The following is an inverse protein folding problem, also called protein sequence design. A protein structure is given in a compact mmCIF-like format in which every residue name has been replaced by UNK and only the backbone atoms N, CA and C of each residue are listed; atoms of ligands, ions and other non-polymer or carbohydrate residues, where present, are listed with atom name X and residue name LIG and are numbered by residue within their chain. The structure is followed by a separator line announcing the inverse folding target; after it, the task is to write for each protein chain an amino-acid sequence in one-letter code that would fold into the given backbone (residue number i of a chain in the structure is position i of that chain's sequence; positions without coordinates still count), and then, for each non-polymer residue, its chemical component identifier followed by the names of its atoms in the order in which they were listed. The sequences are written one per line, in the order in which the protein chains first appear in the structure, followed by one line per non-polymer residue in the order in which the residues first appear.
data_IF_155056694441
#
_entry.id   IF_155056694441
#
_cell.length_a   1.000
_cell.length_b   1.000
_cell.length_c   1.000
_cell.angle_alpha   90.00
_cell.angle_beta   90.00
_cell.angle_gamma   90.00
#
_symmetry.space_group_name_H-M   'P 1'
#
loop_
_entity.id
_entity.type
_entity.pdbx_description
1 polymer ?
#
# COMPACT_ATOMS: atom_id res chain seq x y z
N UNK A 1 -17.65 -0.38 -42.16
CA UNK A 1 -18.35 -1.88 -41.79
C UNK A 1 -17.65 -2.45 -40.88
N UNK A 2 -17.61 -2.55 -39.55
CA UNK A 2 -17.05 -3.48 -38.10
C UNK A 2 -17.36 -4.66 -38.48
N UNK A 3 -17.01 -5.54 -37.79
CA UNK A 3 -17.79 -6.80 -37.56
C UNK A 3 -18.93 -6.54 -36.20
N UNK A 4 -19.42 -7.35 -36.33
CA UNK A 4 -20.25 -7.62 -35.00
C UNK A 4 -19.84 -8.29 -33.54
N UNK A 5 -19.77 -8.11 -32.65
CA UNK A 5 -19.36 -8.19 -31.44
C UNK A 5 -20.49 -8.88 -31.21
N UNK A 6 -21.02 -10.23 -31.02
CA UNK A 6 -21.63 -11.15 -30.70
C UNK A 6 -21.27 -11.92 -29.83
N UNK A 7 -20.97 -11.92 -28.29
CA UNK A 7 -21.15 -12.30 -26.99
C UNK A 7 -21.63 -12.18 -25.83
N UNK A 8 -21.92 -12.45 -25.12
CA UNK A 8 -22.69 -12.17 -23.73
C UNK A 8 -24.33 -11.44 -23.17
N UNK A 9 -25.37 -12.61 -23.56
CA UNK A 9 -26.51 -12.95 -22.74
C UNK A 9 -25.89 -13.01 -21.43
N UNK A 10 -26.87 -11.66 -20.51
CA UNK A 10 -26.49 -11.94 -19.31
C UNK A 10 -26.76 -13.09 -18.73
N UNK A 11 -26.51 -14.44 -18.32
CA UNK A 11 -26.98 -15.37 -17.71
C UNK A 11 -26.99 -14.94 -15.97
N UNK A 12 -28.46 -14.19 -15.89
CA UNK A 12 -28.92 -14.07 -14.80
C UNK A 12 -28.84 -14.89 -13.75
N UNK A 13 -28.68 -15.92 -13.80
CA UNK A 13 -28.86 -17.48 -13.10
C UNK A 13 -27.19 -17.89 -12.96
N UNK A 14 -26.66 -17.39 -11.68
CA UNK A 14 -25.26 -18.05 -10.74
C UNK A 14 -25.08 -16.82 -9.89
N UNK A 15 -25.31 -15.86 -9.70
CA UNK A 15 -25.09 -15.24 -8.50
C UNK A 15 -24.52 -15.40 -7.19
N UNK A 16 -25.55 -16.68 -7.11
CA UNK A 16 -26.37 -17.18 -5.46
C UNK A 16 -25.04 -18.19 -5.25
N UNK A 17 -24.33 -18.89 -6.32
CA UNK A 17 -23.79 -20.17 -6.48
C UNK A 17 -22.27 -19.29 -6.38
N UNK A 18 -22.00 -18.05 -6.65
CA UNK A 18 -21.20 -17.47 -6.89
C UNK A 18 -20.29 -16.97 -5.44
N UNK A 19 -21.62 -16.43 -4.71
CA UNK A 19 -21.16 -15.83 -3.48
C UNK A 19 -20.60 -16.96 -2.17
N UNK A 20 -20.69 -18.24 -2.51
CA UNK A 20 -21.14 -19.49 -2.04
C UNK A 20 -19.27 -19.99 -2.31
N UNK A 21 -19.07 -19.53 -3.49
CA UNK A 21 -17.77 -20.17 -4.00
C UNK A 21 -16.15 -19.10 -3.74
N UNK A 22 -16.34 -18.01 -2.95
CA UNK A 22 -15.97 -16.89 -2.67
C UNK A 22 -15.92 -16.67 -1.05
N UNK A 23 -16.56 -17.09 0.02
CA UNK A 23 -16.88 -16.97 1.41
C UNK A 23 -15.36 -17.44 1.92
N UNK A 24 -14.07 -16.77 2.21
CA UNK A 24 -13.26 -17.71 3.13
C UNK A 24 -14.09 -17.61 4.79
N UNK A 25 -14.71 -19.43 4.86
CA UNK A 25 -15.10 -19.53 6.03
C UNK A 25 -13.54 -19.61 7.00
N UNK A 26 -14.16 -19.24 8.02
CA UNK A 26 -13.53 -18.79 9.43
C UNK A 26 -13.12 -20.11 10.20
N UNK A 27 -12.33 -20.77 10.36
CA UNK A 27 -12.20 -22.07 10.88
C UNK A 27 -12.41 -22.31 12.38
N UNK A 28 -12.02 -21.30 12.95
CA UNK A 28 -12.07 -21.41 14.62
C UNK A 28 -12.69 -19.87 15.12
N UNK A 29 -13.39 -19.78 16.32
CA UNK A 29 -14.11 -18.81 17.02
C UNK A 29 -12.69 -18.01 17.63
N UNK A 30 -13.55 -17.32 18.64
CA UNK A 30 -12.56 -15.75 18.76
C UNK A 30 -11.43 -15.73 19.75
N UNK A 31 -10.65 -14.92 19.31
CA UNK A 31 -9.19 -14.50 20.06
C UNK A 31 -9.50 -14.03 21.12
N UNK A 32 -8.83 -14.96 22.05
CA UNK A 32 -8.80 -14.68 23.34
C UNK A 32 -6.80 -13.52 23.58
N UNK A 33 -6.81 -12.32 23.94
CA UNK A 33 -5.88 -11.44 23.99
C UNK A 33 -5.01 -12.34 24.46
N UNK A 34 -3.89 -12.97 24.02
CA UNK A 34 -2.49 -13.39 24.41
C UNK A 34 -2.26 -14.82 24.76
N UNK A 35 -3.51 -15.91 23.86
CA UNK A 35 -3.17 -16.79 23.73
C UNK A 35 -3.77 -16.99 21.84
N UNK A 36 -2.11 -17.18 21.25
CA UNK A 36 -1.62 -17.38 20.40
C UNK A 36 -2.20 -18.53 19.11
N UNK A 37 -3.55 -18.23 18.62
CA UNK A 37 -4.25 -19.10 17.63
C UNK A 37 -4.88 -17.60 16.26
N UNK A 38 -4.06 -18.10 15.16
CA UNK A 38 -4.71 -17.32 14.20
C UNK A 38 -6.46 -17.31 13.86
N UNK A 39 -6.94 -16.54 13.17
CA UNK A 39 -8.26 -17.34 12.41
C UNK A 39 -7.89 -18.01 10.93
N UNK A 40 -8.10 -19.39 11.02
CA UNK A 40 -7.61 -19.82 9.87
C UNK A 40 -9.29 -19.85 8.78
N UNK A 41 -8.56 -19.57 7.36
CA UNK A 41 -9.63 -19.37 6.48
C UNK A 41 -9.46 -20.26 5.98
N UNK A 42 -10.73 -21.07 5.51
CA UNK A 42 -10.56 -22.42 4.17
C UNK A 42 -11.16 -20.97 2.72
N UNK A 43 -10.64 -21.74 2.16
CA UNK A 43 -10.43 -20.56 0.31
C UNK A 43 -11.70 -21.97 0.11
N UNK A 44 -12.18 -21.19 -1.02
CA UNK A 44 -13.09 -22.32 -2.05
C UNK A 44 -12.80 -23.59 -2.02
N UNK A 45 -10.90 -23.99 -2.43
CA UNK A 45 -10.69 -25.12 -3.14
C UNK A 45 -10.36 -26.16 -1.57
N UNK A 46 -10.68 -26.29 -0.53
CA UNK A 46 -10.41 -26.24 0.71
C UNK A 46 -9.24 -26.30 1.25
N UNK A 47 -8.25 -25.44 1.03
CA UNK A 47 -7.00 -24.74 1.22
C UNK A 47 -6.89 -24.08 2.36
N UNK A 48 -6.44 -24.29 3.32
CA UNK A 48 -6.19 -23.45 4.70
C UNK A 48 -5.26 -22.61 4.54
N UNK A 49 -5.72 -20.93 4.79
CA UNK A 49 -4.89 -20.05 4.46
C UNK A 49 -4.56 -19.10 6.26
N UNK A 50 -3.54 -19.75 6.85
CA UNK A 50 -3.15 -19.06 8.11
C UNK A 50 -3.12 -17.56 8.00
N UNK A 51 -4.23 -16.52 8.53
CA UNK A 51 -4.05 -15.25 8.41
C UNK A 51 -3.06 -15.08 9.52
N UNK A 52 -2.17 -13.65 9.28
CA UNK A 52 -1.04 -13.31 10.05
C UNK A 52 -2.59 -12.27 11.40
N UNK A 53 -1.97 -13.07 12.26
CA UNK A 53 -2.61 -13.19 13.68
C UNK A 53 -2.38 -11.66 14.73
N UNK A 54 -1.36 -10.85 13.96
CA UNK A 54 -0.92 -9.59 14.51
C UNK A 54 -1.60 -8.38 13.51
N UNK A 55 -2.85 -7.47 13.79
CA UNK A 55 -3.09 -6.44 13.34
C UNK A 55 -2.66 -5.20 14.11
N UNK A 56 -1.43 -4.69 13.31
CA UNK A 56 -0.86 -3.37 13.84
C UNK A 56 -0.25 -2.43 12.91
N UNK A 57 -0.03 -1.55 12.97
CA UNK A 57 0.09 -0.40 12.01
C UNK A 57 -0.83 0.91 12.86
N UNK A 58 -1.17 2.30 11.73
CA UNK A 58 -1.65 2.90 11.65
C UNK A 58 -3.28 2.35 12.04
N UNK A 59 -3.58 1.84 10.70
CA UNK A 59 -4.74 1.25 10.86
C UNK A 59 -4.83 0.19 11.44
N UNK A 60 -4.33 -0.06 12.59
CA UNK A 60 -4.89 -1.34 13.77
C UNK A 60 -5.99 -1.51 13.80
N UNK A 61 -6.82 -2.29 13.95
CA UNK A 61 -8.38 -2.15 14.87
C UNK A 61 -9.28 -0.85 14.24
N UNK A 62 -9.01 -0.44 13.24
CA UNK A 62 -9.52 0.31 12.53
C UNK A 62 -9.55 0.80 10.94
N UNK A 63 -10.09 0.27 9.79
CA UNK A 63 -9.95 1.10 8.64
C UNK A 63 -9.51 -0.02 7.57
N UNK A 64 -9.24 -1.35 8.05
CA UNK A 64 -8.90 -2.59 7.01
C UNK A 64 -10.33 -3.18 6.16
N UNK A 65 -10.21 -3.07 5.27
CA UNK A 65 -11.59 -3.33 4.00
C UNK A 65 -12.42 -5.19 4.62
N UNK A 66 -11.20 -5.78 5.46
CA UNK A 66 -12.09 -6.87 5.83
C UNK A 66 -12.64 -7.26 7.23
N UNK A 67 -13.00 -6.10 7.98
CA UNK A 67 -13.36 -6.19 9.60
C UNK A 67 -15.07 -5.91 8.96
N UNK A 68 -15.49 -7.10 10.12
CA UNK A 68 -17.08 -6.93 10.21
C UNK A 68 -17.85 -6.19 10.24
N UNK A 69 -17.17 -4.76 10.71
CA UNK A 69 -18.39 -3.79 10.58
C UNK A 69 -18.73 -2.33 9.97
N UNK A 70 -17.80 -2.25 8.74
CA UNK A 70 -16.91 -1.21 8.07
C UNK A 70 -17.97 -0.80 6.89
N UNK A 71 -17.96 0.44 6.63
CA UNK A 71 -18.99 0.86 5.87
C UNK A 71 -19.99 2.09 6.37
N UNK A 72 -20.45 2.30 7.15
CA UNK A 72 -21.57 2.89 7.64
C UNK A 72 -20.76 4.91 7.19
N UNK A 73 -22.21 5.30 6.79
CA UNK A 73 -21.96 6.44 6.37
C UNK A 73 -21.93 7.49 7.44
N UNK A 74 -20.97 8.30 7.59
CA UNK A 74 -20.56 9.04 9.01
C UNK A 74 -22.05 9.60 9.27
N UNK A 75 -22.46 9.81 10.38
CA UNK A 75 -23.50 10.83 10.50
C UNK A 75 -23.42 12.06 9.86
N UNK A 76 -22.70 12.57 10.24
CA UNK A 76 -22.23 14.35 9.90
C UNK A 76 -20.75 14.68 9.57
N UNK A 77 -20.37 15.67 8.49
CA UNK A 77 -18.58 15.80 8.06
C UNK A 77 -17.89 16.38 9.58
N UNK A 78 -18.61 16.77 10.49
CA UNK A 78 -18.28 17.71 11.84
C UNK A 78 -17.72 16.02 12.62
N UNK A 79 -18.41 15.51 12.76
CA UNK A 79 -18.14 13.96 13.69
C UNK A 79 -16.75 13.35 13.04
N UNK A 80 -17.19 13.26 11.53
CA UNK A 80 -15.56 12.80 11.22
C UNK A 80 -14.75 13.45 10.87
N UNK A 81 -14.76 14.47 10.79
CA UNK A 81 -13.32 15.60 10.88
C UNK A 81 -13.09 15.25 12.46
N UNK A 82 -14.00 15.36 13.37
CA UNK A 82 -13.44 15.08 14.64
C UNK A 82 -12.80 14.22 15.10
N UNK A 83 -13.38 12.91 14.92
CA UNK A 83 -13.01 11.21 15.04
C UNK A 83 -11.23 11.50 14.71
N UNK A 84 -11.53 11.96 13.01
CA UNK A 84 -10.05 11.75 12.52
C UNK A 84 -8.83 12.56 12.54
N UNK A 85 -10.03 13.56 13.40
CA UNK A 85 -8.63 14.44 13.85
C UNK A 85 -7.83 14.31 15.22
N UNK A 86 -8.66 13.52 16.15
CA UNK A 86 -8.36 12.84 17.48
C UNK A 86 -7.59 11.66 16.98
N UNK A 87 -7.67 11.12 16.32
CA UNK A 87 -7.30 9.77 15.79
C UNK A 87 -5.82 10.23 15.20
N UNK A 88 -5.89 11.02 14.27
CA UNK A 88 -3.82 11.33 14.07
C UNK A 88 -3.23 12.14 15.28
N UNK A 89 -4.52 13.27 16.03
CA UNK A 89 -3.84 13.82 17.17
C UNK A 89 -3.18 12.51 17.91
N UNK A 90 -3.79 11.77 18.06
CA UNK A 90 -3.05 10.52 18.95
C UNK A 90 -1.56 9.72 18.48
N UNK A 91 -2.35 9.88 17.07
CA UNK A 91 -1.02 9.23 16.32
C UNK A 91 0.18 9.83 16.05
N UNK A 92 0.13 10.95 15.85
CA UNK A 92 1.50 11.79 15.67
C UNK A 92 1.93 11.63 17.26
N UNK A 93 1.18 11.71 18.10
CA UNK A 93 1.40 11.87 19.71
C UNK A 93 2.48 10.41 20.16
N UNK A 94 1.71 9.49 19.45
CA UNK A 94 2.88 8.12 19.60
C UNK A 94 4.00 8.15 18.46
N UNK A 95 3.93 8.96 17.32
CA UNK A 95 5.09 8.46 16.98
C UNK A 95 6.11 9.57 17.61
N UNK A 96 6.04 10.47 17.78
CA UNK A 96 7.09 11.22 18.66
C UNK A 96 7.12 10.53 20.04
N UNK A 97 6.72 9.93 20.41
CA UNK A 97 6.86 9.23 22.18
C UNK A 97 7.01 8.36 21.94
N UNK A 98 6.80 7.33 20.95
CA UNK A 98 7.10 5.68 20.77
C UNK A 98 7.62 5.56 19.38
N UNK A 99 8.60 6.16 18.81
CA UNK A 99 8.96 5.98 17.29
C UNK A 99 9.08 4.62 17.34
N UNK A 100 8.90 4.10 16.37
CA UNK A 100 9.10 2.45 15.97
C UNK A 100 10.48 2.11 15.55
N UNK A 101 10.92 1.25 16.53
CA UNK A 101 12.51 0.71 16.63
C UNK A 101 13.04 0.46 15.62
N UNK A 102 12.36 0.00 15.06
CA UNK A 102 13.11 -1.28 13.72
C UNK A 102 13.03 -0.41 12.50
N UNK A 103 12.86 1.13 12.69
CA UNK A 103 12.84 1.58 11.31
C UNK A 103 14.80 1.91 11.15
N UNK A 104 15.06 1.52 9.94
CA UNK A 104 16.21 1.60 9.10
C UNK A 104 16.62 3.26 9.15
N UNK A 105 18.06 3.71 9.61
CA UNK A 105 18.25 5.13 9.10
C UNK A 105 18.93 4.71 7.47
N UNK A 106 18.78 5.62 6.76
CA UNK A 106 19.23 6.17 5.26
C UNK A 106 20.41 5.72 5.25
N UNK A 107 20.93 5.29 4.05
CA UNK A 107 22.35 5.63 3.79
C UNK A 107 22.59 6.91 3.16
N UNK A 108 22.10 7.55 2.02
CA UNK A 108 22.66 8.43 1.57
C UNK A 108 22.58 9.68 2.18
N UNK A 109 23.51 10.78 2.13
CA UNK A 109 23.98 11.74 2.91
C UNK A 109 22.87 12.67 3.44
N UNK A 110 22.30 13.20 2.32
CA UNK A 110 21.38 14.35 2.63
C UNK A 110 20.31 13.68 3.30
N UNK A 111 19.86 12.50 3.36
CA UNK A 111 18.83 11.30 3.69
C UNK A 111 18.67 11.15 4.83
N UNK A 112 20.02 10.88 5.46
CA UNK A 112 21.04 10.41 6.66
C UNK A 112 20.87 12.22 7.41
N UNK A 113 20.81 13.49 6.77
CA UNK A 113 20.76 14.73 7.46
C UNK A 113 19.16 15.39 7.79
N UNK A 114 18.54 14.73 7.08
CA UNK A 114 16.93 14.74 7.33
C UNK A 114 16.32 14.10 7.86
N UNK A 115 16.91 12.79 8.37
CA UNK A 115 16.42 11.93 9.09
C UNK A 115 16.73 11.98 10.75
N UNK A 116 18.22 12.88 10.73
CA UNK A 116 18.88 12.71 12.24
C UNK A 116 18.06 14.40 12.80
N UNK A 117 17.67 15.17 11.54
CA UNK A 117 17.35 16.75 11.59
C UNK A 117 15.38 16.28 12.30
N UNK A 118 14.74 15.61 12.02
CA UNK A 118 13.66 14.80 11.95
C UNK A 118 13.47 14.06 13.45
N UNK A 119 14.60 13.53 13.76
CA UNK A 119 14.96 12.35 15.21
C UNK A 119 15.39 13.79 15.94
N UNK A 120 15.58 14.87 15.83
CA UNK A 120 15.56 15.99 16.90
C UNK A 120 14.82 16.56 17.20
N UNK A 121 14.01 17.19 16.17
CA UNK A 121 13.01 17.67 15.70
C UNK A 121 11.62 17.05 16.96
N UNK A 122 11.46 15.56 16.64
CA UNK A 122 10.99 14.94 17.42
C UNK A 122 11.18 14.33 18.74
N UNK A 123 12.01 14.54 19.12
CA UNK A 123 12.51 14.37 20.86
C UNK A 123 11.59 16.24 21.39
N UNK A 124 12.39 17.28 20.45
CA UNK A 124 11.33 18.55 20.74
C UNK A 124 10.02 18.27 21.22
N UNK A 125 9.46 17.66 19.90
CA UNK A 125 7.92 17.66 20.36
C UNK A 125 7.31 16.93 21.20
N UNK A 126 7.89 15.17 21.39
CA UNK A 126 7.80 14.43 22.20
C UNK A 126 8.17 15.32 24.00
N UNK A 127 9.13 16.09 24.39
CA UNK A 127 9.30 16.48 25.37
C UNK A 127 7.78 17.86 25.57
N UNK A 128 7.48 18.30 24.72
CA UNK A 128 6.37 19.63 24.28
C UNK A 128 5.18 18.45 24.97
N UNK A 129 5.19 17.59 23.97
CA UNK A 129 4.02 16.36 24.39
C UNK A 129 3.87 16.19 25.92
N UNK A 130 4.74 15.93 26.04
CA UNK A 130 5.01 15.37 27.76
C UNK A 130 4.80 16.63 28.99
N UNK A 131 5.00 17.78 28.38
CA UNK A 131 4.63 18.65 29.42
C UNK A 131 3.18 19.37 29.19
N UNK A 132 2.70 19.33 27.88
CA UNK A 132 1.20 19.48 27.90
C UNK A 132 0.84 18.46 28.45
N UNK A 133 0.50 17.25 28.71
CA UNK A 133 0.02 15.82 28.96
C UNK A 133 0.44 16.08 30.83
N UNK A 134 1.46 16.76 31.14
CA UNK A 134 1.26 16.88 32.56
C UNK A 134 0.67 18.52 33.36
N UNK A 135 0.47 19.12 32.38
CA UNK A 135 -0.69 20.23 32.34
C UNK A 135 -1.57 20.18 31.90
N UNK A 136 -2.25 18.76 32.17
CA UNK A 136 -3.67 18.63 31.85
C UNK A 136 -4.15 19.08 30.63
N UNK A 137 -3.70 19.34 29.42
CA UNK A 137 -3.77 20.07 27.88
C UNK A 137 -4.31 19.02 27.06
N UNK A 138 -3.62 17.93 27.68
CA UNK A 138 -3.82 16.58 26.57
C UNK A 138 -4.40 15.64 27.57
N UNK A 139 -4.92 14.72 26.97
CA UNK A 139 -4.69 13.01 27.74
C UNK A 139 -3.89 12.20 27.91
N UNK A 140 -3.51 11.69 28.83
CA UNK A 140 -2.54 10.62 29.25
C UNK A 140 -2.59 9.85 27.75
N UNK A 141 -1.40 9.62 27.25
CA UNK A 141 -0.97 9.02 25.71
C UNK A 141 -0.38 7.33 26.12
N UNK A 142 -1.54 6.88 26.02
CA UNK A 142 -1.00 5.17 25.83
C UNK A 142 -0.04 4.47 24.92
N UNK A 143 0.94 3.83 25.34
CA UNK A 143 1.66 3.28 24.06
C UNK A 143 0.99 2.16 23.44
N UNK A 144 1.62 2.40 21.88
CA UNK A 144 0.93 1.68 20.62
C UNK A 144 1.23 0.18 21.68
N UNK A 145 0.42 -0.19 20.87
CA UNK A 145 -0.24 -1.68 21.30
C UNK A 145 1.42 -2.75 21.00
N UNK A 146 2.50 -3.28 21.96
CA UNK A 146 3.48 -3.64 21.44
C UNK A 146 3.57 -5.20 20.54
N UNK A 147 4.48 -4.75 19.80
CA UNK A 147 4.02 -6.14 18.04
C UNK A 147 4.27 -7.74 19.22
N UNK A 148 4.73 -7.40 20.42
CA UNK A 148 5.38 -8.36 21.15
C UNK A 148 3.85 -9.47 22.11
N UNK A 149 2.65 -8.47 22.13
CA UNK A 149 1.75 -8.80 22.78
C UNK A 149 0.19 -9.78 21.42
N UNK A 150 0.92 -9.83 20.29
CA UNK A 150 0.75 -10.55 19.13
C UNK A 150 1.88 -10.95 18.17
N UNK A 151 2.82 -11.28 18.71
CA UNK A 151 3.47 -12.50 18.47
C UNK A 151 3.50 -13.57 18.12
N UNK A 152 3.36 -14.94 17.36
CA UNK A 152 3.11 -15.53 17.04
C UNK A 152 4.03 -15.73 16.37
N UNK A 153 4.52 -17.48 16.24
CA UNK A 153 6.11 -17.47 15.95
C UNK A 153 6.05 -17.10 14.37
N UNK A 154 4.87 -17.64 13.80
CA UNK A 154 4.47 -17.06 12.32
C UNK A 154 4.69 -15.58 11.68
N UNK A 155 4.66 -14.84 12.90
CA UNK A 155 4.78 -13.27 12.81
C UNK A 155 6.04 -13.34 12.86
N UNK A 156 6.76 -13.36 13.56
CA UNK A 156 8.46 -13.68 14.00
C UNK A 156 9.19 -13.91 12.47
N UNK A 157 8.45 -15.22 11.92
CA UNK A 157 8.95 -15.79 10.74
C UNK A 157 8.86 -14.65 9.28
N UNK A 158 7.90 -14.33 9.56
CA UNK A 158 7.27 -13.59 8.65
C UNK A 158 8.29 -12.14 8.52
N UNK A 159 8.71 -11.39 9.76
CA UNK A 159 9.42 -10.53 10.06
C UNK A 159 10.29 -10.19 9.89
N UNK A 160 11.54 -11.78 10.16
CA UNK A 160 12.72 -11.95 9.66
C UNK A 160 12.70 -11.91 8.08
N UNK A 161 11.94 -12.42 7.75
CA UNK A 161 11.96 -12.37 5.98
C UNK A 161 11.60 -11.01 5.58
N UNK A 162 10.61 -10.02 6.28
CA UNK A 162 10.88 -8.81 5.67
C UNK A 162 11.87 -7.86 5.67
N UNK A 163 12.77 -7.98 6.92
CA UNK A 163 13.71 -7.33 7.38
C UNK A 163 15.19 -8.06 5.99
N UNK A 164 15.03 -8.93 5.57
CA UNK A 164 15.99 -9.66 4.59
C UNK A 164 15.76 -8.82 3.18
N UNK A 165 14.62 -8.38 3.10
CA UNK A 165 14.29 -7.69 1.56
C UNK A 165 14.96 -6.38 1.25
N UNK A 166 15.47 -6.41 -0.02
CA UNK A 166 16.12 -5.32 -0.47
C UNK A 166 15.91 -5.27 -1.95
N UNK A 167 15.47 -3.88 -1.65
CA UNK A 167 15.25 -3.35 -3.15
C UNK A 167 16.61 -2.28 -3.79
N UNK A 168 17.26 -2.75 -4.95
CA UNK A 168 18.42 -1.79 -5.59
C UNK A 168 17.72 -0.69 -6.66
N UNK A 169 17.86 0.16 -6.49
CA UNK A 169 17.71 1.16 -7.74
C UNK A 169 18.49 0.79 -8.78
N UNK A 170 19.67 0.40 -8.86
CA UNK A 170 20.27 0.20 -9.95
C UNK A 170 19.73 -1.10 -10.54
N UNK A 171 19.25 -2.38 -9.97
CA UNK A 171 18.33 -3.14 -10.59
C UNK A 171 16.85 -2.96 -11.09
N UNK A 172 16.53 -2.35 -10.40
CA UNK A 172 15.01 -1.64 -11.13
C UNK A 172 15.21 -1.16 -12.81
N UNK A 173 16.61 -0.20 -12.44
CA UNK A 173 16.83 0.64 -13.54
C UNK A 173 17.17 -0.40 -14.57
N UNK A 174 18.09 -1.38 -14.47
CA UNK A 174 18.73 -2.20 -15.18
C UNK A 174 17.07 -3.04 -16.33
N UNK A 175 16.64 -3.72 -15.02
CA UNK A 175 15.27 -4.38 -15.91
C UNK A 175 14.58 -3.47 -16.60
N UNK A 176 14.45 -2.11 -16.33
CA UNK A 176 13.73 -1.06 -17.19
C UNK A 176 14.04 -0.84 -18.48
N UNK A 177 15.70 -0.74 -18.38
CA UNK A 177 16.51 -0.78 -19.67
C UNK A 177 16.30 -1.98 -20.75
N UNK A 178 16.61 -3.06 -20.19
CA UNK A 178 16.75 -4.43 -20.56
C UNK A 178 14.55 -4.34 -21.51
N UNK A 179 13.85 -4.05 -20.37
CA UNK A 179 12.45 -4.02 -20.78
C UNK A 179 12.47 -2.92 -22.20
N UNK A 180 12.79 -1.47 -22.21
CA UNK A 180 13.06 -0.49 -22.93
C UNK A 180 13.72 -1.06 -24.23
N UNK A 181 14.46 -2.03 -24.29
CA UNK A 181 15.43 -2.34 -25.06
C UNK A 181 14.73 -3.10 -25.68
N UNK A 182 14.23 -4.26 -25.38
CA UNK A 182 13.36 -5.01 -26.13
C UNK A 182 11.97 -5.00 -26.73
N UNK A 183 11.02 -4.34 -26.18
CA UNK A 183 9.95 -3.76 -26.31
C UNK A 183 9.73 -2.45 -27.20
N UNK A 184 11.04 -1.43 -27.13
CA UNK A 184 10.27 -0.23 -27.03
C UNK A 184 10.36 0.79 -26.31
N UNK A 185 10.63 1.92 -25.68
CA UNK A 185 10.07 2.66 -24.45
C UNK A 185 8.31 3.13 -25.27
N UNK A 186 7.55 3.93 -24.47
CA UNK A 186 6.90 4.69 -24.88
C UNK A 186 7.01 6.00 -25.36
N UNK A 187 6.11 6.87 -26.14
CA UNK A 187 6.54 7.99 -26.56
C UNK A 187 5.96 8.75 -25.50
N UNK A 188 6.83 9.73 -24.66
CA UNK A 188 6.37 10.79 -23.98
C UNK A 188 7.82 12.24 -23.91
N UNK A 189 7.06 12.85 -24.11
CA UNK A 189 7.44 14.20 -23.75
C UNK A 189 8.43 14.06 -22.76
N UNK A 190 9.14 15.57 -22.52
CA UNK A 190 10.41 15.49 -22.27
C UNK A 190 9.77 16.09 -20.51
N UNK A 191 8.86 16.93 -20.68
CA UNK A 191 8.19 17.19 -19.69
C UNK A 191 7.64 16.54 -18.66
N UNK A 192 7.48 15.43 -19.01
CA UNK A 192 6.60 14.15 -18.28
C UNK A 192 7.46 13.00 -17.55
N UNK A 193 8.59 12.81 -18.57
CA UNK A 193 9.81 12.19 -18.28
C UNK A 193 10.21 12.81 -17.35
N UNK A 194 10.77 14.16 -17.10
CA UNK A 194 11.97 14.62 -16.13
C UNK A 194 11.23 14.34 -14.58
N UNK A 195 10.11 15.20 -14.67
CA UNK A 195 9.30 14.94 -12.99
C UNK A 195 9.23 13.45 -12.78
N UNK A 196 8.93 12.42 -13.66
CA UNK A 196 8.54 10.83 -13.57
C UNK A 196 10.32 10.93 -12.87
N UNK A 197 11.10 10.85 -13.80
CA UNK A 197 12.65 10.40 -12.67
C UNK A 197 12.56 10.67 -11.68
N UNK A 198 13.20 11.98 -11.55
CA UNK A 198 12.97 13.53 -10.49
C UNK A 198 12.30 12.42 -9.39
N UNK A 199 10.95 11.89 -9.67
CA UNK A 199 10.14 11.57 -8.50
C UNK A 199 10.60 9.89 -7.57
N UNK A 200 11.23 9.06 -9.11
CA UNK A 200 12.11 7.80 -8.93
C UNK A 200 13.22 8.26 -7.91
N UNK A 201 13.73 8.83 -8.22
CA UNK A 201 15.25 9.43 -7.27
C UNK A 201 14.93 10.07 -6.33
N UNK A 202 13.66 11.07 -6.06
CA UNK A 202 13.74 11.12 -4.72
C UNK A 202 13.27 10.29 -3.72
N UNK A 203 12.39 9.34 -4.37
CA UNK A 203 11.84 7.90 -3.09
C UNK A 203 12.53 7.20 -3.03
N UNK A 204 14.06 6.47 -3.74
CA UNK A 204 15.23 6.21 -3.45
C UNK A 204 16.23 6.52 -2.71
N UNK A 205 16.20 7.71 -2.59
CA UNK A 205 17.24 8.90 -1.84
C UNK A 205 16.11 8.40 -0.43
N UNK A 206 14.80 8.64 -0.19
CA UNK A 206 14.29 8.71 0.94
C UNK A 206 14.02 7.12 1.43
N UNK A 207 13.36 6.41 0.88
CA UNK A 207 13.20 5.04 1.24
C UNK A 207 14.33 4.03 1.27
N UNK A 208 15.88 4.48 0.88
CA UNK A 208 16.85 3.55 0.97
C UNK A 208 16.61 2.24 1.79
N UNK A 209 16.82 1.11 1.88
CA UNK A 209 16.71 0.06 2.92
C UNK A 209 15.09 -0.25 3.28
N UNK A 210 14.07 1.05 2.91
CA UNK A 210 12.64 0.77 3.48
C UNK A 210 11.56 0.76 2.94
N UNK A 211 11.70 -1.16 2.12
CA UNK A 211 10.86 -1.48 0.59
C UNK A 211 9.46 -1.42 1.07
N UNK A 212 9.12 -1.47 2.35
CA UNK A 212 7.44 -1.85 2.54
C UNK A 212 6.97 -0.32 2.53
N UNK A 213 7.93 0.85 3.24
CA UNK A 213 7.44 1.52 3.46
C UNK A 213 7.57 2.68 1.79
N UNK A 214 8.52 2.10 1.30
CA UNK A 214 8.39 2.50 0.00
C UNK A 214 7.21 2.49 -0.84
N UNK A 215 6.81 1.19 -1.39
CA UNK A 215 6.12 0.11 -1.80
C UNK A 215 4.32 0.74 -1.13
N UNK A 216 4.36 1.00 0.28
CA UNK A 216 3.17 1.87 1.26
C UNK A 216 2.52 3.38 0.83
N UNK A 217 4.17 4.25 0.47
CA UNK A 217 3.77 5.12 -0.20
C UNK A 217 3.35 5.28 -1.73
N UNK A 218 3.98 4.54 -2.49
CA UNK A 218 3.46 4.69 -4.11
C UNK A 218 2.08 3.81 -4.27
N UNK A 219 1.73 2.84 -3.39
CA UNK A 219 0.43 2.40 -4.02
C UNK A 219 -0.05 3.48 -2.84
N UNK A 220 -0.43 4.38 -2.03
CA UNK A 220 -1.03 5.43 -1.60
C UNK A 220 -1.12 6.32 -2.72
N UNK A 221 -0.44 6.64 -3.16
CA UNK A 221 -0.25 7.27 -4.62
C UNK A 221 -0.97 6.48 -6.08
N UNK A 222 -0.29 5.58 -6.27
CA UNK A 222 -0.99 5.17 -7.58
C UNK A 222 -2.39 4.79 -7.72
N UNK A 223 -3.06 4.84 -6.78
CA UNK A 223 -4.88 5.01 -6.72
C UNK A 223 -5.39 6.07 -7.33
N UNK A 224 -4.67 7.34 -7.06
CA UNK A 224 -5.29 8.65 -7.27
C UNK A 224 -5.64 8.94 -8.60
N UNK A 225 -4.89 8.37 -9.97
CA UNK A 225 -4.85 8.68 -10.97
C UNK A 225 -6.09 7.71 -11.61
N UNK A 226 -6.69 6.73 -11.16
CA UNK A 226 -7.86 5.85 -11.81
C UNK A 226 -9.07 6.22 -11.15
N UNK A 227 -9.10 7.03 -9.45
CA UNK A 227 -10.35 7.97 -9.51
C UNK A 227 -10.31 9.96 -9.82
N UNK A 228 -9.45 10.36 -9.90
CA UNK A 228 -9.42 11.65 -10.80
C UNK A 228 -9.64 11.40 -11.95
N UNK A 229 -9.58 10.21 -12.53
CA UNK A 229 -10.22 10.07 -14.39
C UNK A 229 -11.74 9.69 -13.87
N UNK A 230 -12.15 8.81 -13.04
CA UNK A 230 -13.52 8.35 -12.92
C UNK A 230 -14.43 10.00 -12.75
N UNK A 231 -13.59 11.26 -11.76
CA UNK A 231 -14.19 12.09 -11.52
C UNK A 231 -14.28 12.67 -12.70
N UNK A 232 -13.58 12.99 -13.27
CA UNK A 232 -13.77 13.84 -14.63
C UNK A 232 -14.88 12.98 -15.88
N UNK A 233 -14.52 11.55 -16.24
CA UNK A 233 -15.45 10.95 -16.84
C UNK A 233 -16.88 11.07 -16.67
N UNK A 234 -16.84 11.18 -14.68
CA UNK A 234 -18.38 11.63 -14.60
C UNK A 234 -18.89 12.88 -14.45
N UNK A 235 -18.29 13.60 -14.44
CA UNK A 235 -18.06 15.18 -14.62
C UNK A 235 -18.81 15.37 -16.29
N UNK A 236 -17.59 14.81 -17.18
CA UNK A 236 -18.22 14.76 -19.04
C UNK A 236 -19.56 14.43 -18.90
N UNK A 237 -19.91 13.00 -18.59
CA UNK A 237 -21.26 12.19 -18.22
C UNK A 237 -22.29 13.35 -18.29
N UNK A 238 -22.28 14.16 -16.58
CA UNK A 238 -23.43 14.57 -15.88
C UNK A 238 -23.46 15.74 -16.94
N UNK A 239 -22.72 16.82 -17.95
CA UNK A 239 -22.50 18.11 -18.34
C UNK A 239 -23.13 17.25 -19.96
N UNK A 240 -23.46 15.97 -20.68
CA UNK A 240 -23.95 15.68 -21.63
C UNK A 240 -22.80 15.61 -22.84
N UNK A 241 -21.28 15.76 -22.07
CA UNK A 241 -20.70 15.78 -23.25
C UNK A 241 -19.74 14.83 -23.79
N UNK A 242 -19.93 13.84 -22.82
CA UNK A 242 -19.33 12.15 -23.11
C UNK A 242 -19.45 11.05 -22.42
N UNK A 243 -20.74 10.47 -23.41
CA UNK A 243 -21.35 9.26 -22.25
C UNK A 243 -21.09 7.61 -22.39
N UNK A 244 -20.17 7.71 -23.48
CA UNK A 244 -19.34 6.50 -23.62
C UNK A 244 -17.99 6.08 -23.01
N UNK A 245 -17.93 7.15 -21.90
CA UNK A 245 -16.67 6.92 -20.92
C UNK A 245 -17.40 6.40 -19.90
N UNK A 246 -18.55 6.09 -19.69
CA UNK A 246 -19.07 5.20 -18.57
C UNK A 246 -18.35 3.75 -18.58
N UNK A 247 -18.21 3.19 -19.94
CA UNK A 247 -17.56 1.64 -19.50
C UNK A 247 -16.03 1.95 -19.45
N UNK A 248 -15.34 3.36 -19.52
CA UNK A 248 -14.02 3.19 -18.64
C UNK A 248 -13.67 3.67 -17.52
N UNK A 249 -14.79 4.10 -16.86
CA UNK A 249 -15.77 4.24 -15.18
C UNK A 249 -15.43 3.06 -14.80
N UNK A 250 -15.78 1.91 -15.04
CA UNK A 250 -15.98 0.91 -14.64
C UNK A 250 -14.52 -0.06 -14.59
N UNK A 251 -13.73 0.26 -15.73
CA UNK A 251 -12.28 -0.02 -15.94
C UNK A 251 -11.39 0.11 -14.69
N UNK A 252 -11.31 1.86 -14.78
CA UNK A 252 -10.93 2.87 -13.43
C UNK A 252 -11.37 2.08 -12.21
N UNK A 253 -12.50 2.03 -11.85
CA UNK A 253 -12.76 1.61 -10.54
C UNK A 253 -12.08 -0.37 -10.26
N UNK A 254 -12.24 -0.77 -11.29
CA UNK A 254 -11.36 -2.37 -11.13
C UNK A 254 -10.40 -1.69 -10.53
N UNK A 255 -9.45 -0.74 -11.41
CA UNK A 255 -8.02 -0.33 -11.54
C UNK A 255 -7.92 -0.32 -9.98
N UNK A 256 -8.78 1.19 -9.67
CA UNK A 256 -8.85 1.52 -8.22
C UNK A 256 -8.56 0.80 -7.01
N UNK A 257 -9.50 -0.50 -7.14
CA UNK A 257 -10.25 -1.02 -6.25
C UNK A 257 -8.70 -2.31 -6.48
N UNK A 258 -7.74 -2.25 -7.01
CA UNK A 258 -6.75 -3.20 -7.28
C UNK A 258 -5.86 -2.69 -6.46
N UNK A 259 -5.19 -1.68 -7.07
CA UNK A 259 -4.28 -0.78 -5.86
C UNK A 259 -4.60 -0.53 -4.49
N UNK A 260 -6.08 -0.59 -4.02
CA UNK A 260 -6.64 -0.26 -2.80
C UNK A 260 -6.00 -1.89 -2.33
N UNK A 261 -6.31 -2.75 -2.67
CA UNK A 261 -5.78 -4.54 -2.34
C UNK A 261 -4.09 -4.32 -1.98
N UNK A 262 -3.51 -3.62 -2.63
CA UNK A 262 -2.06 -3.50 -2.73
C UNK A 262 -1.64 -2.92 -1.76
N UNK A 263 -2.08 -1.43 -1.65
CA UNK A 263 -1.93 -0.14 -0.36
C UNK A 263 -2.51 -1.12 1.19
N UNK A 264 -3.46 -2.05 1.50
CA UNK A 264 -3.64 -2.72 2.40
C UNK A 264 -2.90 -4.12 2.51
N UNK A 265 -2.46 -4.81 1.67
CA UNK A 265 -0.96 -5.53 1.75
C UNK A 265 -0.16 -4.93 2.41
N UNK A 266 0.40 -3.31 1.83
CA UNK A 266 1.70 -3.08 2.27
C UNK A 266 1.47 -2.49 4.31
N UNK A 267 -0.01 -2.05 4.59
CA UNK A 267 -0.84 -1.45 5.30
C UNK A 267 -0.31 -2.88 6.51
N UNK A 268 -0.70 -4.16 6.00
CA UNK A 268 -0.79 -5.43 6.65
C UNK A 268 0.74 -5.82 7.11
N UNK A 269 1.82 -5.17 6.56
CA UNK A 269 3.19 -5.44 6.45
C UNK A 269 3.85 -4.31 7.41
N UNK A 270 3.00 -3.21 7.75
CA UNK A 270 3.42 -2.01 8.43
C UNK A 270 4.37 -1.06 7.73
N UNK A 271 3.82 -0.67 6.18
CA UNK A 271 4.43 0.34 5.57
C UNK A 271 3.19 1.52 6.25
N UNK A 272 2.61 2.16 6.92
CA UNK A 272 1.66 2.59 7.49
C UNK A 272 2.43 3.08 9.06
N UNK A 273 3.31 2.76 9.41
CA UNK A 273 3.74 2.66 11.45
C UNK A 273 4.36 4.48 10.78
N UNK A 274 5.37 4.49 10.48
CA UNK A 274 5.77 5.87 10.34
C UNK A 274 5.25 6.67 10.06
N UNK A 275 4.85 8.00 10.82
CA UNK A 275 3.97 9.06 10.78
C UNK A 275 4.44 10.11 9.67
N UNK A 276 5.27 10.43 9.51
CA UNK A 276 6.23 10.90 8.54
C UNK A 276 5.72 10.19 6.97
N UNK A 277 5.78 9.24 6.54
CA UNK A 277 5.54 8.69 5.70
C UNK A 277 3.96 8.61 5.17
N UNK A 278 3.04 8.49 5.88
CA UNK A 278 1.73 8.80 5.90
C UNK A 278 1.44 10.40 5.97
N UNK A 279 2.14 11.44 6.66
CA UNK A 279 2.08 12.50 5.99
C UNK A 279 2.69 13.07 4.46
N UNK A 280 3.41 12.66 4.48
CA UNK A 280 4.14 12.67 2.84
C UNK A 280 3.21 12.18 1.43
N UNK A 281 2.54 10.95 2.17
CA UNK A 281 1.94 10.18 1.06
C UNK A 281 0.57 10.46 0.96
N UNK A 282 -0.10 10.94 1.91
CA UNK A 282 -1.78 11.58 1.82
C UNK A 282 -1.66 12.47 1.51
N UNK A 283 -0.69 14.04 1.70
CA UNK A 283 -0.64 15.18 0.80
C UNK A 283 -0.34 15.02 -0.39
N UNK A 284 0.58 14.40 -0.64
CA UNK A 284 1.07 13.55 -2.02
C UNK A 284 -0.20 13.52 -2.88
N UNK A 285 -1.21 12.69 -2.75
CA UNK A 285 -2.15 11.82 -2.82
C UNK A 285 -2.77 13.11 -2.91
N UNK A 286 -3.41 13.90 -2.41
CA UNK A 286 -4.34 15.17 -2.74
C UNK A 286 -3.63 16.31 -3.66
N UNK A 287 -2.65 16.45 -3.70
CA UNK A 287 -1.73 17.34 -4.49
C UNK A 287 -1.99 16.52 -5.93
N UNK A 288 -1.69 15.57 -6.18
CA UNK A 288 -1.15 14.40 -7.14
C UNK A 288 -2.69 14.51 -7.76
N UNK A 289 -3.93 14.00 -6.95
CA UNK A 289 -5.46 14.33 -7.62
C UNK A 289 -5.49 15.79 -8.40
N UNK A 290 -4.85 16.75 -7.73
CA UNK A 290 -5.38 17.75 -8.92
C UNK A 290 -4.63 18.03 -10.04
N UNK A 291 -3.08 17.74 -9.82
CA UNK A 291 -2.44 17.63 -11.03
C UNK A 291 -2.95 17.02 -11.94
N UNK A 292 -3.43 15.44 -11.93
CA UNK A 292 -4.12 14.67 -12.90
C UNK A 292 -5.22 15.14 -13.17
N UNK A 293 -6.03 15.84 -12.30
CA UNK A 293 -7.30 16.34 -13.03
C UNK A 293 -7.04 17.51 -14.40
N UNK A 294 -6.27 18.52 -14.44
CA UNK A 294 -5.43 19.43 -14.75
C UNK A 294 -4.82 18.67 -15.84
N UNK A 295 -4.07 17.78 -15.95
CA UNK A 295 -3.50 17.13 -17.00
C UNK A 295 -4.88 16.11 -18.07
N UNK A 296 -5.61 15.71 -17.10
CA UNK A 296 -6.92 14.78 -18.07
C UNK A 296 -7.75 16.06 -18.87
N UNK A 297 -7.80 17.12 -18.27
CA UNK A 297 -8.49 18.02 -18.43
C UNK A 297 -7.80 19.07 -19.82
N UNK A 298 -6.42 19.00 -19.72
CA UNK A 298 -5.93 19.72 -20.98
C UNK A 298 -4.91 18.36 -22.00
N UNK A 299 -5.12 17.51 -21.92
CA UNK A 299 -5.03 16.48 -21.99
C UNK A 299 -5.06 15.11 -22.00
N UNK A 300 -6.02 14.07 -21.85
CA UNK A 300 -6.64 12.63 -21.71
C UNK A 300 -5.57 12.31 -22.26
N UNK A 301 -5.04 11.91 -23.28
CA UNK A 301 -3.91 10.91 -23.80
C UNK A 301 -2.55 11.34 -23.42
N UNK A 302 -2.09 12.44 -22.57
CA UNK A 302 -1.42 12.61 -22.18
C UNK A 302 -1.33 12.43 -20.57
N UNK A 303 -2.42 12.30 -19.85
CA UNK A 303 -2.74 11.79 -18.57
C UNK A 303 -2.61 10.22 -18.60
N UNK A 304 -3.00 9.38 -19.70
CA UNK A 304 -3.13 8.32 -19.57
C UNK A 304 -1.40 7.66 -19.92
N UNK A 305 -0.56 8.27 -20.96
CA UNK A 305 0.73 8.01 -21.58
C UNK A 305 1.63 8.09 -19.99
N UNK A 306 1.38 9.11 -19.18
CA UNK A 306 1.85 9.28 -18.01
C UNK A 306 1.77 8.15 -16.76
N UNK A 307 0.60 8.13 -16.96
CA UNK A 307 0.01 7.07 -16.18
C UNK A 307 0.67 5.03 -16.57
N UNK A 308 0.67 5.20 -17.58
CA UNK A 308 1.23 3.82 -18.20
C UNK A 308 2.70 3.79 -17.57
N UNK A 309 3.39 4.67 -17.94
CA UNK A 309 4.81 5.01 -17.16
C UNK A 309 4.92 4.51 -15.68
N UNK A 310 4.05 4.79 -15.21
CA UNK A 310 4.25 4.69 -13.53
C UNK A 310 4.03 3.09 -13.39
N UNK A 311 2.78 2.63 -14.32
CA UNK A 311 2.28 1.03 -14.07
C UNK A 311 3.64 0.29 -14.85
N UNK A 312 4.51 0.09 -15.48
CA UNK A 312 5.75 -0.36 -16.39
C UNK A 312 6.31 -0.13 -15.32
N UNK A 313 7.25 0.74 -14.37
CA UNK A 313 8.32 0.95 -13.29
C UNK A 313 7.69 0.94 -12.33
N UNK A 314 6.23 0.32 -11.95
CA UNK A 314 6.17 -0.13 -10.60
C UNK A 314 6.17 -1.96 -11.21
N UNK A 315 5.97 -2.20 -12.38
CA UNK A 315 5.72 -3.29 -12.77
C UNK A 315 7.53 -4.36 -12.88
N UNK A 316 8.20 -3.05 -13.23
CA UNK A 316 10.05 -3.65 -13.04
C UNK A 316 10.37 -3.80 -11.57
N UNK A 317 9.52 -3.03 -11.34
CA UNK A 317 10.22 -3.12 -9.38
C UNK A 317 9.57 -4.36 -8.59
N UNK A 318 8.34 -4.35 -9.09
CA UNK A 318 7.86 -5.94 -8.50
C UNK A 318 8.24 -7.52 -8.97
N UNK A 319 8.68 -7.05 -10.33
CA UNK A 319 9.85 -8.25 -11.19
C UNK A 319 10.96 -8.48 -10.40
N UNK A 320 11.61 -7.32 -10.43
CA UNK A 320 12.80 -7.83 -9.88
C UNK A 320 13.03 -8.00 -8.39
N UNK A 321 12.07 -7.72 -7.17
CA UNK A 321 11.72 -8.00 -5.97
C UNK A 321 11.10 -9.56 -5.75
N UNK A 322 10.70 -10.24 -7.06
CA UNK A 322 10.29 -11.41 -6.94
C UNK A 322 11.49 -12.38 -7.46
N UNK A 323 12.40 -12.15 -8.12
CA UNK A 323 13.47 -12.66 -8.48
C UNK A 323 14.53 -12.89 -7.46
N UNK A 324 14.68 -11.94 -6.67
CA UNK A 324 15.34 -11.72 -5.81
C UNK A 324 14.91 -12.58 -4.03
N UNK A 325 13.71 -12.45 -4.03
CA UNK A 325 13.37 -13.51 -3.24
C UNK A 325 13.02 -15.19 -3.74
N UNK A 326 12.98 -14.98 -4.90
CA UNK A 326 13.08 -16.76 -5.43
C UNK A 326 14.35 -16.96 -5.15
N UNK A 327 15.77 -16.39 -5.55
CA UNK A 327 17.04 -16.80 -5.68
C UNK A 327 17.75 -16.55 -4.27
N UNK A 328 17.14 -16.05 -3.15
CA UNK A 328 17.45 -16.25 -1.81
C UNK A 328 16.75 -17.56 -1.21
N UNK A 329 15.74 -17.99 -2.11
CA UNK A 329 15.07 -19.30 -1.48
C UNK A 329 15.35 -20.58 -1.66
N UNK A 330 16.12 -20.36 -3.24
CA UNK A 330 16.89 -21.33 -3.81
C UNK A 330 18.47 -21.35 -2.82
N UNK A 331 18.99 -20.61 -2.30
CA UNK A 331 20.37 -20.77 -1.65
C UNK A 331 20.06 -21.96 -0.32
N UNK A 332 18.74 -21.37 0.44
CA UNK A 332 18.21 -22.16 1.16
C UNK A 332 17.78 -23.34 0.84
N UNK A 333 17.59 -24.10 0.23
CA UNK A 333 17.27 -25.40 -0.11
C UNK A 333 18.97 -26.31 0.24
N UNK A 334 19.24 -27.24 1.78
CA UNK A 334 20.37 -28.12 1.37
C UNK A 334 19.96 -28.98 0.27
N UNK A 335 20.73 -29.19 -0.64
CA UNK A 335 20.57 -30.22 -1.44
C UNK A 335 20.71 -31.55 -0.61
N UNK A 336 19.93 -32.14 0.54
CA UNK A 336 19.81 -33.34 0.95
C UNK A 336 19.38 -34.24 0.46
N UNK A 337 20.35 -34.36 -0.66
CA UNK A 337 19.37 -36.39 -1.58
C UNK A 337 20.00 -37.41 -0.49
N UNK A 338 19.36 -37.42 0.67
CA UNK A 338 19.89 -38.79 1.25
C UNK A 338 19.22 -39.73 0.39
N UNK A 339 20.37 -40.08 -0.16
CA UNK A 339 20.25 -41.71 -0.64
C UNK A 339 19.89 -42.71 0.70
N UNK A 340 18.95 -43.11 0.28
CA UNK A 340 18.64 -44.55 1.54
C UNK A 340 19.58 -45.77 0.94
N UNK A 341 20.11 -46.12 1.09
CA UNK A 341 20.96 -47.48 1.40
C UNK A 341 20.45 -48.75 1.98
N UNK A 342 19.68 -49.48 0.86
CA UNK A 342 19.25 -50.67 1.13
C UNK A 342 20.49 -51.54 1.65
N UNK A 343 20.60 -52.38 2.39
CA UNK A 343 22.02 -53.09 2.95
C UNK A 343 20.83 -54.06 4.14
#
# INVERSE_FOLDING_TARGET
MLPRASYFRPALVKRSQMRKNLTLQAVAAPILPGKGECPLYKDPKGKIIPAMCADYGFRSGAGRLYQEGYGEVPKDVWELAKDNYFHELEQLRRAVRYPPSDVRPPSHPAAKALHSAGGALGAGLASLDLALERAKVLPQLQPPPVLSALETREFKEIRARLDQLRLSSDDVIRVEHDRIASTGDMESPLWVKAPFYALCWLLDVMYDKKPIEKFWVLETVARIPYFAYISILHLYESLGFWRAGAELRKIHFAEEWNEMHHLQIMESLGGDRAWLDRFIAEHAAVFYYWVLIFFYLVSPRMAYNFMQRVELHAADTYYIRSQLAASSTAMREPTGRVRQHSG
#
